data_IF_844941314803
#
_entry.id   IF_844941314803
#
_cell.length_a   1.000
_cell.length_b   1.000
_cell.length_c   1.000
_cell.angle_alpha   90.00
_cell.angle_beta   90.00
_cell.angle_gamma   90.00
#
_symmetry.space_group_name_H-M   'P 1'
#
loop_
_entity.id
_entity.type
_entity.pdbx_description
1 polymer ?
#
# COMPACT_ATOMS: atom_id res chain seq x y z
N UNK A 1 12.76 -11.97 -2.61
CA UNK A 1 12.45 -12.67 -1.14
C UNK A 1 11.45 -13.87 -1.33
N UNK A 2 10.67 -14.06 0.03
CA UNK A 2 9.81 -15.07 0.20
C UNK A 2 8.18 -14.66 -0.47
N UNK A 3 8.31 -13.41 -0.37
CA UNK A 3 6.90 -12.90 -0.88
C UNK A 3 6.52 -12.24 -2.78
N UNK A 4 8.08 -13.32 -3.11
CA UNK A 4 7.93 -12.89 -4.79
C UNK A 4 8.65 -11.36 -4.66
N UNK A 5 8.92 -10.12 -4.01
CA UNK A 5 9.32 -9.11 -4.48
C UNK A 5 10.77 -9.31 -4.84
N UNK A 6 11.43 -8.91 -5.92
CA UNK A 6 12.35 -8.26 -5.82
C UNK A 6 13.48 -7.17 -5.55
N UNK A 7 14.97 -7.48 -5.21
CA UNK A 7 15.17 -6.80 -4.29
C UNK A 7 16.95 -6.74 -4.93
N UNK A 8 17.21 -5.82 -4.59
CA UNK A 8 18.58 -4.90 -4.99
C UNK A 8 19.67 -4.65 -3.81
N UNK A 9 20.63 -5.41 -3.57
CA UNK A 9 20.83 -5.31 -2.56
C UNK A 9 22.72 -4.63 -2.84
N UNK A 10 23.48 -4.02 -2.38
CA UNK A 10 25.13 -3.48 -2.36
C UNK A 10 24.96 -3.18 -1.28
N UNK A 11 26.70 -2.82 -1.04
CA UNK A 11 27.84 -2.25 0.04
C UNK A 11 28.10 -1.06 -1.11
N UNK A 12 28.41 -0.29 0.17
CA UNK A 12 29.37 1.05 -0.01
C UNK A 12 30.37 1.05 0.48
N UNK A 13 31.48 0.54 0.60
CA UNK A 13 33.03 0.60 1.90
C UNK A 13 33.68 1.53 2.01
N UNK A 14 33.81 2.36 1.21
CA UNK A 14 34.18 3.57 1.65
C UNK A 14 33.63 4.69 2.32
N UNK A 15 34.48 5.48 3.10
CA UNK A 15 33.87 6.49 4.05
C UNK A 15 32.79 7.34 3.14
N UNK A 16 31.52 8.10 3.71
CA UNK A 16 31.07 9.00 2.97
C UNK A 16 30.17 9.53 3.85
N UNK A 17 29.91 10.84 3.34
CA UNK A 17 28.98 11.79 4.31
C UNK A 17 27.25 11.73 3.44
N UNK A 18 27.50 11.21 2.51
CA UNK A 18 26.24 11.03 1.45
C UNK A 18 26.01 9.83 0.84
N UNK A 19 24.95 9.20 1.20
CA UNK A 19 24.58 8.24 0.10
C UNK A 19 23.56 8.69 -0.96
N UNK A 20 23.33 8.22 -2.51
CA UNK A 20 22.36 9.00 -3.13
C UNK A 20 21.94 7.76 -4.37
N UNK A 21 21.13 7.04 -4.18
CA UNK A 21 20.56 6.32 -5.81
C UNK A 21 19.42 6.82 -5.95
N UNK A 22 19.19 6.34 -7.62
CA UNK A 22 18.04 6.85 -8.50
C UNK A 22 17.84 5.63 -8.85
N UNK A 23 16.29 5.77 -8.84
CA UNK A 23 15.91 4.32 -10.17
C UNK A 23 14.79 5.12 -11.12
N UNK A 24 14.81 4.82 -11.92
CA UNK A 24 13.93 5.10 -13.04
C UNK A 24 14.03 4.29 -14.03
N UNK A 25 12.44 3.91 -14.75
CA UNK A 25 11.78 2.87 -15.61
C UNK A 25 10.84 3.63 -15.79
N UNK A 26 10.23 2.57 -16.73
CA UNK A 26 8.92 2.84 -17.07
C UNK A 26 8.32 1.13 -16.87
N UNK A 27 6.78 2.14 -16.66
CA UNK A 27 6.06 0.77 -16.17
C UNK A 27 4.62 0.71 -17.21
N UNK A 28 3.94 -0.38 -17.37
CA UNK A 28 2.98 -0.85 -18.20
C UNK A 28 2.24 -1.21 -17.35
N UNK A 29 0.88 -0.46 -17.01
CA UNK A 29 -0.25 -0.72 -16.17
C UNK A 29 -1.41 -0.48 -16.78
N UNK A 30 -2.06 -1.88 -16.95
CA UNK A 30 -2.85 -2.25 -17.33
C UNK A 30 -4.35 -2.31 -16.47
N UNK A 31 -5.03 -1.56 -16.49
CA UNK A 31 -6.60 -1.56 -15.89
C UNK A 31 -6.48 -2.08 -14.47
N UNK A 32 -7.83 -2.37 -14.00
CA UNK A 32 -8.16 -2.81 -12.38
C UNK A 32 -8.48 -4.70 -13.10
N UNK A 33 -6.81 -5.15 -13.12
CA UNK A 33 -6.36 -6.66 -13.40
C UNK A 33 -6.64 -7.20 -12.07
N UNK A 34 -7.73 -8.14 -11.96
CA UNK A 34 -7.47 -9.08 -10.47
C UNK A 34 -6.55 -10.13 -10.59
N UNK A 35 -4.99 -9.60 -10.04
CA UNK A 35 -4.11 -10.05 -9.57
C UNK A 35 -4.51 -11.59 -9.84
N UNK A 36 -4.41 -13.08 -10.37
CA UNK A 36 -4.85 -14.26 -9.98
C UNK A 36 -3.68 -14.74 -9.85
N UNK A 37 -3.15 -14.34 -8.55
CA UNK A 37 -2.07 -15.18 -7.60
C UNK A 37 -2.48 -16.06 -6.41
N UNK A 38 -2.36 -17.09 -6.30
CA UNK A 38 -2.75 -18.13 -5.29
C UNK A 38 -2.60 -17.27 -4.14
N UNK A 39 -3.54 -17.54 -3.09
CA UNK A 39 -3.82 -17.15 -1.70
C UNK A 39 -3.08 -17.55 -0.83
N UNK A 40 -1.56 -17.27 -0.91
CA UNK A 40 -0.62 -17.92 0.56
C UNK A 40 -1.42 -17.72 2.09
N UNK A 41 -1.85 -18.92 2.63
CA UNK A 41 -2.12 -18.80 3.81
C UNK A 41 -2.01 -17.34 4.62
N UNK A 42 -1.00 -17.17 4.69
CA UNK A 42 0.08 -16.42 5.58
C UNK A 42 -0.73 -14.96 5.88
N UNK A 43 -1.70 -14.57 4.99
CA UNK A 43 -2.35 -13.49 4.83
C UNK A 43 -4.19 -13.30 5.33
N UNK A 44 -4.19 -14.21 5.78
CA UNK A 44 -5.00 -14.38 7.23
C UNK A 44 -4.40 -14.27 8.71
N UNK A 45 -3.04 -14.47 9.03
CA UNK A 45 -2.77 -14.17 10.02
C UNK A 45 -2.46 -12.63 10.81
N UNK A 46 -2.19 -12.23 11.52
CA UNK A 46 -1.67 -11.33 12.31
C UNK A 46 -0.32 -11.08 11.89
N UNK A 47 -0.08 -10.20 11.90
CA UNK A 47 1.57 -9.41 11.87
C UNK A 47 1.96 -8.48 12.43
N UNK A 48 3.41 -8.09 12.88
CA UNK A 48 3.77 -7.12 14.00
C UNK A 48 3.21 -5.95 13.51
N UNK A 49 2.57 -5.83 12.38
CA UNK A 49 2.27 -3.80 12.65
C UNK A 49 0.83 -4.20 12.06
N UNK A 50 0.26 -5.03 11.79
CA UNK A 50 -1.10 -5.34 11.61
C UNK A 50 -1.61 -6.67 12.24
N UNK A 51 -1.26 -6.05 13.92
CA UNK A 51 -2.15 -7.50 14.18
C UNK A 51 -3.69 -7.35 15.11
N UNK A 52 -3.58 -8.16 15.79
CA UNK A 52 -5.46 -8.28 16.21
C UNK A 52 -5.34 -7.36 17.71
N UNK A 53 -4.53 -6.32 18.26
CA UNK A 53 -4.33 -5.70 19.30
C UNK A 53 -6.40 -5.44 19.67
N UNK A 54 -6.63 -5.47 20.53
CA UNK A 54 -8.08 -4.69 21.29
C UNK A 54 -8.46 -3.59 20.55
N UNK A 55 -7.60 -2.73 20.15
CA UNK A 55 -8.19 -1.53 19.20
C UNK A 55 -8.58 -1.95 18.37
N UNK A 56 -7.78 -2.66 17.40
CA UNK A 56 -8.43 -3.29 16.15
C UNK A 56 -9.51 -4.23 15.80
N UNK A 57 -9.67 -5.28 17.19
CA UNK A 57 -10.74 -5.85 17.41
C UNK A 57 -11.93 -4.68 17.95
N UNK A 58 -12.13 -3.60 18.62
CA UNK A 58 -12.59 -3.13 18.56
C UNK A 58 -13.52 -2.19 17.43
N UNK A 59 -12.49 -1.68 16.86
CA UNK A 59 -12.89 -0.98 15.61
C UNK A 59 -13.26 -2.10 14.19
N UNK A 60 -12.51 -3.44 14.35
CA UNK A 60 -13.73 -4.24 13.36
C UNK A 60 -15.32 -4.47 13.70
N UNK A 61 -15.25 -4.37 14.93
CA UNK A 61 -16.66 -4.66 15.60
C UNK A 61 -17.63 -3.64 15.12
N UNK A 62 -16.83 -2.46 14.98
CA UNK A 62 -17.55 -1.34 13.72
C UNK A 62 -18.03 -1.50 12.84
N UNK A 63 -17.15 -1.64 12.05
CA UNK A 63 -17.01 -2.03 10.91
C UNK A 63 -17.96 -3.06 10.75
N UNK A 64 -18.09 -4.09 12.19
CA UNK A 64 -18.90 -5.14 11.56
C UNK A 64 -20.70 -4.82 11.47
N UNK A 65 -20.56 -3.94 12.82
CA UNK A 65 -22.00 -3.03 12.48
C UNK A 65 -22.67 -2.67 11.57
N UNK A 66 -21.29 -1.88 10.86
CA UNK A 66 -21.39 -0.88 9.17
C UNK A 66 -21.52 -1.71 8.59
N UNK A 67 -21.31 -3.49 8.52
CA UNK A 67 -21.92 -3.98 7.60
C UNK A 67 -23.30 -4.62 7.21
N UNK A 68 -24.21 -4.66 9.06
CA UNK A 68 -25.31 -4.98 8.87
C UNK A 68 -26.09 -4.04 8.70
N UNK A 69 -26.00 -2.78 8.56
CA UNK A 69 -26.35 -1.37 8.06
C UNK A 69 -26.77 -0.99 6.89
N UNK A 70 -25.47 -1.39 6.15
CA UNK A 70 -25.56 -1.22 4.47
C UNK A 70 -25.97 -2.55 3.53
N UNK A 71 -26.19 -3.45 4.70
CA UNK A 71 -26.62 -4.71 3.71
C UNK A 71 -25.48 -5.37 2.88
N UNK A 72 -24.28 -5.61 3.80
CA UNK A 72 -22.82 -5.68 2.60
C UNK A 72 -22.74 -7.42 3.02
N UNK A 73 -22.84 -7.89 2.18
CA UNK A 73 -23.07 -9.52 2.17
C UNK A 73 -22.08 -9.96 1.30
N UNK A 74 -21.53 -9.64 0.31
CA UNK A 74 -20.47 -10.05 -0.35
C UNK A 74 -19.21 -9.64 0.09
N UNK A 75 -18.13 -10.74 0.11
CA UNK A 75 -16.56 -10.13 0.49
C UNK A 75 -16.07 -8.49 -0.23
N UNK A 76 -16.35 -8.06 -1.59
CA UNK A 76 -16.57 -6.93 -1.75
C UNK A 76 -16.69 -6.15 -1.45
N UNK A 77 -18.35 -5.76 -1.04
CA UNK A 77 -19.49 -5.22 -0.30
C UNK A 77 -18.54 -4.93 1.12
N UNK A 78 -17.98 -5.90 1.69
CA UNK A 78 -17.47 -5.54 3.04
C UNK A 78 -16.23 -4.92 3.43
N UNK A 79 -15.01 -5.54 1.99
CA UNK A 79 -13.89 -4.79 1.96
C UNK A 79 -14.17 -3.20 1.56
N UNK A 80 -14.99 -2.79 0.74
CA UNK A 80 -15.59 -1.28 0.50
C UNK A 80 -15.94 -1.04 1.28
N UNK A 81 -17.15 -0.97 2.53
CA UNK A 81 -17.41 -0.71 3.34
C UNK A 81 -16.55 -0.83 4.60
N UNK A 82 -15.16 -1.39 4.69
CA UNK A 82 -14.25 -1.27 5.59
C UNK A 82 -13.44 -0.04 5.28
N UNK A 83 -13.10 0.05 3.87
CA UNK A 83 -12.50 1.31 3.46
C UNK A 83 -13.19 2.65 3.84
N UNK A 84 -14.39 2.80 3.46
CA UNK A 84 -15.73 3.95 3.25
C UNK A 84 -15.25 4.33 4.88
N UNK A 85 -15.45 2.99 5.83
CA UNK A 85 -15.54 3.36 7.45
C UNK A 85 -14.18 4.08 7.92
N UNK A 86 -13.32 3.43 7.73
CA UNK A 86 -11.89 4.13 7.90
C UNK A 86 -11.75 5.51 7.54
N UNK A 87 -11.73 6.00 6.12
CA UNK A 87 -11.70 6.46 5.32
C UNK A 87 -12.24 7.92 6.04
N UNK A 88 -13.65 7.70 6.75
CA UNK A 88 -14.68 8.39 7.37
C UNK A 88 -14.18 8.99 8.86
N UNK A 89 -13.23 7.92 9.81
CA UNK A 89 -13.45 7.75 10.97
C UNK A 89 -11.91 7.79 11.62
N UNK A 90 -10.59 7.88 10.35
CA UNK A 90 -9.21 8.49 10.78
C UNK A 90 -8.54 9.79 9.52
N UNK A 91 -7.81 10.51 10.42
CA UNK A 91 -7.87 11.79 9.93
C UNK A 91 -6.06 11.30 9.63
N UNK A 92 -5.95 11.98 8.37
CA UNK A 92 -4.70 11.75 7.64
C UNK A 92 -3.75 13.14 8.25
N UNK A 93 -3.27 13.43 8.78
CA UNK A 93 -1.97 13.77 9.39
C UNK A 93 -0.56 13.45 9.20
N UNK A 94 -0.06 14.11 8.05
CA UNK A 94 1.86 14.02 8.40
C UNK A 94 2.63 14.39 9.37
N UNK A 95 3.35 13.35 9.91
CA UNK A 95 4.20 13.47 11.06
C UNK A 95 3.23 13.01 12.51
N UNK A 96 2.18 12.43 12.24
CA UNK A 96 1.73 11.90 13.49
C UNK A 96 2.41 10.85 14.07
N UNK A 97 2.68 9.76 12.92
CA UNK A 97 2.98 8.71 13.17
C UNK A 97 4.58 8.51 12.74
N UNK A 98 5.18 6.87 13.06
CA UNK A 98 6.41 6.85 12.58
C UNK A 98 6.23 5.22 11.61
N UNK A 99 7.31 5.16 10.87
CA UNK A 99 7.78 3.96 10.41
C UNK A 99 7.20 2.64 10.74
N UNK A 100 7.17 3.18 12.32
CA UNK A 100 7.55 1.89 13.23
C UNK A 100 5.79 1.66 14.08
N UNK A 101 4.81 2.71 14.12
CA UNK A 101 3.67 2.71 14.10
C UNK A 101 2.83 1.22 13.50
N UNK A 102 2.14 0.93 14.76
CA UNK A 102 1.15 -0.30 14.29
C UNK A 102 0.07 0.13 14.08
N UNK A 103 -0.78 -0.23 13.83
CA UNK A 103 -2.13 -0.42 13.30
C UNK A 103 -2.94 0.41 14.62
N UNK A 104 -3.00 -0.50 15.70
CA UNK A 104 -3.52 -0.80 17.18
C UNK A 104 -2.98 1.04 17.35
N UNK A 105 -1.99 1.24 17.39
CA UNK A 105 -1.16 3.17 17.73
C UNK A 105 -1.82 3.90 17.26
N UNK A 106 -1.79 3.53 15.62
CA UNK A 106 -2.37 4.59 14.92
C UNK A 106 -3.98 4.50 15.12
N UNK A 107 -4.75 3.51 15.28
CA UNK A 107 -5.94 3.85 15.73
C UNK A 107 -6.71 4.58 17.44
N UNK A 108 -5.60 4.15 18.41
CA UNK A 108 -5.26 5.14 19.19
C UNK A 108 -4.89 6.50 19.26
N UNK A 109 -4.58 7.03 18.18
CA UNK A 109 -4.17 8.52 17.91
C UNK A 109 -5.21 8.97 16.74
N UNK A 110 -5.70 8.37 16.11
CA UNK A 110 -6.88 8.50 15.65
C UNK A 110 -6.41 9.13 14.05
N UNK A 111 -5.23 9.00 14.21
CA UNK A 111 -5.06 10.11 12.88
C UNK A 111 -3.34 8.91 12.44
N UNK A 112 -2.88 9.25 11.19
CA UNK A 112 -1.60 9.28 10.36
C UNK A 112 -1.40 9.41 9.04
N UNK A 113 -0.85 8.62 8.42
CA UNK A 113 -0.62 8.83 6.89
C UNK A 113 -0.86 7.03 6.09
N UNK A 114 -0.73 7.05 4.73
CA UNK A 114 -1.12 6.29 4.21
C UNK A 114 -0.49 5.08 4.52
N UNK A 115 0.67 4.61 5.13
CA UNK A 115 1.05 3.56 6.07
C UNK A 115 0.18 3.09 6.89
N UNK A 116 -0.50 3.75 7.48
CA UNK A 116 -1.43 3.35 9.04
C UNK A 116 -2.42 3.51 8.31
N UNK A 117 -3.13 3.70 7.44
CA UNK A 117 -4.65 3.51 7.06
C UNK A 117 -4.39 1.92 6.55
N UNK A 118 -3.41 1.80 5.51
CA UNK A 118 -2.97 0.39 5.15
C UNK A 118 -3.10 -0.91 6.18
N UNK A 119 -1.91 -0.63 7.09
CA UNK A 119 -1.54 -1.53 8.22
C UNK A 119 -3.38 -1.56 8.97
N UNK A 120 -4.12 -0.18 9.24
CA UNK A 120 -5.04 -1.03 10.10
C UNK A 120 -6.57 -1.70 8.87
N UNK A 121 -6.55 -1.13 7.80
CA UNK A 121 -7.22 -1.99 7.06
C UNK A 121 -6.94 -2.70 6.59
N UNK A 122 -5.66 -3.31 6.32
CA UNK A 122 -5.15 -5.34 6.25
C UNK A 122 -5.26 -5.93 7.71
N UNK A 123 -5.31 -5.03 8.90
CA UNK A 123 -5.48 -5.95 9.93
C UNK A 123 -7.23 -5.83 10.35
N UNK A 124 -7.79 -4.95 10.08
CA UNK A 124 -9.32 -5.13 10.28
C UNK A 124 -10.36 -5.88 9.52
N UNK A 125 -9.32 -6.27 8.03
CA UNK A 125 -9.97 -7.37 7.06
C UNK A 125 -9.88 -8.76 7.09
N UNK A 126 -8.53 -8.99 7.62
CA UNK A 126 -7.98 -10.42 8.30
C UNK A 126 -8.81 -10.74 9.57
N UNK A 127 -8.77 -9.63 10.27
CA UNK A 127 -9.80 -9.83 11.73
C UNK A 127 -11.20 -10.24 11.46
N UNK A 128 -11.56 -9.24 10.18
CA UNK A 128 -12.84 -10.20 9.79
C UNK A 128 -13.20 -11.27 8.66
N UNK A 129 -11.85 -12.10 8.63
CA UNK A 129 -11.81 -13.28 7.92
C UNK A 129 -11.49 -12.92 6.50
N UNK A 130 -11.36 -11.90 6.06
CA UNK A 130 -10.87 -11.58 4.37
C UNK A 130 -9.24 -11.43 4.59
N UNK A 131 -9.07 -12.44 3.80
CA UNK A 131 -7.51 -12.28 3.52
C UNK A 131 -6.96 -10.79 2.45
N UNK A 132 -5.63 -10.35 3.54
CA UNK A 132 -5.60 -8.73 2.88
C UNK A 132 -4.17 -9.16 2.57
N UNK A 133 -3.72 -8.04 2.05
CA UNK A 133 -1.85 -7.59 1.84
C UNK A 133 -1.72 -6.53 1.65
N UNK A 134 -0.77 -6.07 2.55
CA UNK A 134 -0.08 -4.63 2.49
C UNK A 134 0.47 -4.86 0.79
N UNK A 135 0.91 -3.19 0.80
CA UNK A 135 1.29 -2.89 -0.95
C UNK A 135 2.05 -1.64 -0.40
N UNK A 136 3.33 -1.50 -1.14
CA UNK A 136 4.08 -0.63 -1.04
C UNK A 136 4.46 -0.39 -2.75
N UNK A 137 3.92 1.01 -2.78
CA UNK A 137 4.39 1.75 -4.45
C UNK A 137 4.52 2.95 -4.61
N UNK A 138 4.41 3.34 -5.27
CA UNK A 138 3.88 5.08 -6.19
C UNK A 138 2.88 4.98 -6.81
N UNK A 139 1.95 6.44 -6.90
CA UNK A 139 1.21 6.61 -7.66
C UNK A 139 1.16 8.27 -8.40
N UNK A 140 0.63 7.91 -9.65
CA UNK A 140 0.99 9.33 -10.27
C UNK A 140 0.80 10.97 -9.76
N UNK A 141 2.08 11.85 -10.46
CA UNK A 141 2.27 12.64 -9.94
C UNK A 141 3.68 13.02 -8.95
N UNK A 142 4.20 13.72 -8.38
CA UNK A 142 5.30 14.24 -7.08
C UNK A 142 5.13 13.94 -5.63
N UNK A 143 5.95 13.29 -5.13
CA UNK A 143 5.64 12.74 -3.68
C UNK A 143 6.84 12.00 -2.76
N UNK A 144 5.80 11.21 -2.55
CA UNK A 144 6.51 10.06 -1.77
C UNK A 144 6.49 8.89 -2.09
N UNK A 145 6.35 7.45 -1.56
CA UNK A 145 5.66 6.41 -1.93
C UNK A 145 4.77 6.38 -1.50
N UNK A 146 3.69 5.49 -1.81
CA UNK A 146 2.56 5.29 -1.41
C UNK A 146 2.49 3.81 -1.00
N UNK A 147 0.90 3.77 0.36
CA UNK A 147 0.78 2.38 1.06
C UNK A 147 -0.80 2.07 0.53
N UNK A 148 -1.30 0.65 -0.04
CA UNK A 148 -2.42 0.45 0.11
C UNK A 148 -2.92 -1.04 0.19
N UNK A 149 -4.14 -1.46 0.22
CA UNK A 149 -4.31 -3.04 0.56
C UNK A 149 -5.08 -3.47 -0.55
N UNK A 150 -4.60 -5.18 -0.76
CA UNK A 150 -4.78 -5.86 -1.54
C UNK A 150 -5.74 -6.87 -0.87
N UNK A 151 -7.16 -6.89 -1.07
CA UNK A 151 -7.57 -7.94 -0.06
C UNK A 151 -8.13 -9.38 -1.30
N UNK A 152 -8.32 -10.29 -0.93
CA UNK A 152 -8.26 -11.43 -1.56
C UNK A 152 -9.71 -11.89 -1.95
N UNK A 153 -10.64 -11.40 -2.72
CA UNK A 153 -11.60 -11.68 -2.97
C UNK A 153 -12.48 -12.57 -4.21
N UNK A 154 -13.09 -13.18 -4.21
CA UNK A 154 -13.63 -14.56 -4.98
C UNK A 154 -12.37 -15.30 -5.42
N UNK A 155 -12.14 -14.55 -6.74
CA UNK A 155 -10.76 -15.65 -7.50
C UNK A 155 -9.43 -14.89 -7.27
N UNK A 156 -9.23 -13.94 -7.11
CA UNK A 156 -8.00 -12.80 -6.71
C UNK A 156 -7.87 -11.64 -6.01
N UNK A 157 -6.79 -10.78 -6.33
CA UNK A 157 -6.17 -9.85 -5.68
C UNK A 157 -7.18 -8.50 -6.00
N UNK A 158 -7.77 -8.10 -5.35
CA UNK A 158 -8.48 -6.86 -5.43
C UNK A 158 -7.71 -5.31 -4.47
N UNK A 159 -7.49 -4.37 -5.50
CA UNK A 159 -6.85 -3.04 -5.14
C UNK A 159 -7.81 -1.90 -3.93
N UNK A 160 -7.31 -1.62 -2.91
CA UNK A 160 -7.94 -0.76 -2.47
C UNK A 160 -7.21 0.65 -1.51
N UNK A 161 -7.66 1.54 -1.73
CA UNK A 161 -6.53 2.52 -1.70
C UNK A 161 -7.78 3.37 -0.14
N UNK A 162 -7.53 3.14 1.34
CA UNK A 162 -8.18 3.24 2.36
C UNK A 162 -7.97 5.09 2.73
N UNK A 163 -6.99 5.14 1.98
CA UNK A 163 -6.16 7.19 2.21
C UNK A 163 -6.98 7.72 1.53
N UNK A 164 -7.51 7.43 -0.03
CA UNK A 164 -7.46 8.38 -0.94
C UNK A 164 -9.93 7.98 -0.96
N UNK A 165 -10.03 6.57 -0.24
CA UNK A 165 -10.68 6.18 -0.59
C UNK A 165 -11.18 5.66 -2.04
N UNK A 166 -10.44 4.94 -2.69
CA UNK A 166 -10.10 4.62 -4.00
C UNK A 166 -10.28 3.42 -4.51
N UNK A 167 -10.79 2.71 -5.25
CA UNK A 167 -10.27 1.29 -5.80
C UNK A 167 -9.05 1.53 -6.64
N UNK A 168 -7.69 0.97 -6.67
CA UNK A 168 -6.48 0.76 -7.55
C UNK A 168 -6.68 0.54 -9.08
N UNK A 169 -6.76 1.93 -9.43
CA UNK A 169 -6.49 1.95 -11.17
C UNK A 169 -5.17 1.57 -12.24
N UNK A 170 -5.12 2.28 -13.13
CA UNK A 170 -3.82 2.81 -13.57
C UNK A 170 -3.05 3.67 -13.36
N UNK A 171 -3.32 4.45 -12.07
CA UNK A 171 -2.16 5.58 -11.92
C UNK A 171 -1.68 4.99 -10.65
N UNK A 172 -1.49 3.49 -10.63
CA UNK A 172 -0.69 2.80 -8.99
C UNK A 172 0.09 2.10 -9.71
N UNK A 173 1.44 2.54 -9.21
CA UNK A 173 2.18 0.90 -9.88
C UNK A 173 3.13 0.49 -8.66
N UNK A 174 2.53 -0.84 -8.54
CA UNK A 174 3.22 -1.75 -7.46
C UNK A 174 4.28 -1.91 -7.61
N UNK A 175 5.05 -1.30 -6.09
CA UNK A 175 6.25 -1.94 -6.14
C UNK A 175 6.59 -3.84 -5.33
N UNK A 176 6.21 -3.22 -4.21
CA UNK A 176 6.19 -4.71 -3.58
C UNK A 176 5.16 -4.43 -2.88
N UNK A 177 4.76 -6.06 -1.70
CA UNK A 177 4.02 -6.60 -0.84
C UNK A 177 4.45 -7.37 0.19
N UNK A 178 3.26 -7.64 1.20
CA UNK A 178 3.72 -8.44 2.45
C UNK A 178 2.52 -8.05 2.92
N UNK A 179 2.87 -8.54 4.34
CA UNK A 179 2.29 -8.96 5.38
C UNK A 179 1.95 -7.40 6.07
N UNK A 180 3.02 -7.06 6.15
CA UNK A 180 3.12 -5.29 6.42
C UNK A 180 3.78 -4.38 6.08
N UNK A 181 4.26 -3.20 6.34
CA UNK A 181 5.26 -2.77 5.99
C UNK A 181 7.07 -3.31 5.91
N UNK A 182 7.17 -4.11 7.18
CA UNK A 182 8.07 -4.85 7.38
C UNK A 182 8.97 -6.03 6.19
N UNK A 183 7.85 -5.99 5.62
CA UNK A 183 8.34 -7.08 4.61
C UNK A 183 8.46 -6.69 2.86
N UNK A 184 8.08 -5.38 3.08
CA UNK A 184 7.75 -4.85 1.76
C UNK A 184 8.38 -3.08 1.35
N UNK A 185 8.90 -2.60 2.81
CA UNK A 185 10.29 -1.63 2.31
C UNK A 185 10.94 -1.53 1.48
N UNK A 186 10.29 -0.45 0.81
CA UNK A 186 11.32 0.42 -0.29
C UNK A 186 12.73 0.53 -0.09
N UNK A 187 13.09 0.94 0.74
CA UNK A 187 14.37 1.17 0.90
C UNK A 187 14.64 0.84 2.29
N UNK A 188 16.00 -0.03 2.57
CA UNK A 188 16.37 -0.79 4.15
C UNK A 188 17.68 -0.97 3.78
N UNK A 189 18.08 0.08 4.84
CA UNK A 189 20.16 0.39 4.89
C UNK A 189 20.44 0.33 5.98
N UNK A 190 21.60 0.01 6.81
CA UNK A 190 22.53 -0.09 8.04
C UNK A 190 23.56 1.28 7.77
N UNK A 191 24.19 1.61 8.59
CA UNK A 191 26.09 1.95 8.41
C UNK A 191 26.51 2.18 9.85
N UNK A 192 27.99 1.88 9.07
CA UNK A 192 28.66 1.84 10.58
C UNK A 192 29.16 3.45 11.18
N UNK A 193 28.29 3.88 11.98
CA UNK A 193 29.04 5.33 12.15
C UNK A 193 28.17 5.76 13.24
N UNK A 194 28.59 7.23 14.05
CA UNK A 194 27.28 7.64 15.58
C UNK A 194 27.00 8.91 14.85
N UNK A 195 27.18 9.15 13.55
CA UNK A 195 26.67 10.06 12.81
C UNK A 195 24.48 10.69 12.51
N UNK A 196 24.28 11.46 12.58
CA UNK A 196 22.87 11.82 12.82
C UNK A 196 22.49 11.60 11.14
N UNK A 197 21.70 10.31 11.10
CA UNK A 197 21.40 10.51 9.49
C UNK A 197 20.07 11.17 9.35
N UNK A 198 19.84 11.88 8.14
CA UNK A 198 18.84 12.04 7.52
C UNK A 198 18.24 11.66 6.40
N UNK A 199 17.02 11.04 5.80
CA UNK A 199 16.97 10.69 4.91
C UNK A 199 15.74 11.57 4.34
N UNK A 200 15.95 11.50 2.58
CA UNK A 200 14.91 12.31 1.81
C UNK A 200 14.76 11.37 0.85
N UNK A 201 13.14 10.95 0.76
CA UNK A 201 12.52 10.42 -0.66
C UNK A 201 11.95 11.32 -1.59
N UNK A 202 12.24 11.33 -2.92
CA UNK A 202 11.54 11.75 -3.63
C UNK A 202 10.92 10.99 -4.89
N UNK A 203 10.00 11.07 -4.97
CA UNK A 203 9.19 10.02 -6.17
C UNK A 203 8.42 11.45 -7.16
N UNK A 204 8.59 11.01 -8.58
CA UNK A 204 8.00 11.24 -9.41
C UNK A 204 6.98 10.49 -10.49
N UNK A 205 6.10 10.69 -10.81
CA UNK A 205 5.30 9.78 -11.98
C UNK A 205 4.49 10.44 -13.02
N UNK A 206 5.17 9.88 -13.83
CA UNK A 206 4.21 11.16 -15.19
C UNK A 206 3.91 9.61 -15.84
N UNK A 207 2.63 9.64 -16.70
CA UNK A 207 1.82 9.20 -18.02
C UNK A 207 3.13 9.69 -18.85
N UNK A 208 2.87 8.58 -19.76
CA UNK A 208 4.04 8.68 -21.39
C UNK A 208 2.94 8.66 -22.65
N UNK A 209 2.43 9.27 -22.75
CA UNK A 209 1.10 9.38 -23.73
C UNK A 209 2.25 8.87 -25.18
N UNK A 210 1.15 7.24 -25.97
CA UNK A 210 1.81 7.01 -27.08
C UNK A 210 1.47 7.68 -27.95
N UNK A 211 1.83 8.80 -28.49
CA UNK A 211 1.46 9.40 -29.80
C UNK A 211 2.26 9.09 -31.05
N UNK A 212 1.62 7.65 -31.44
CA UNK A 212 1.63 6.86 -32.57
C UNK A 212 0.81 7.08 -33.41
N UNK A 213 -0.19 8.38 -33.30
CA UNK A 213 -0.96 8.29 -34.67
C UNK A 213 -0.91 9.64 -35.53
N UNK A 214 -0.02 10.06 -35.27
CA UNK A 214 0.31 11.54 -36.19
C UNK A 214 0.90 11.30 -37.80
N UNK A 215 0.70 10.09 -38.77
CA UNK A 215 1.48 9.88 -39.74
C UNK A 215 0.67 9.09 -40.94
N UNK A 216 -0.74 9.60 -41.05
CA UNK A 216 -1.20 9.47 -42.54
C UNK A 216 -1.27 9.68 -43.26
N UNK A 217 -0.14 10.54 -43.63
CA UNK A 217 -0.83 11.06 -45.50
C UNK A 217 -1.21 10.43 -46.29
N UNK A 218 -2.44 10.87 -46.53
CA UNK A 218 -3.05 10.50 -47.87
C UNK A 218 -2.67 11.59 -48.74
N UNK A 219 -1.34 11.34 -49.50
CA UNK A 219 -1.41 11.87 -50.69
C UNK A 219 -2.34 11.04 -51.97
N UNK A 220 -3.30 12.00 -52.22
CA UNK A 220 -4.25 12.10 -53.17
C UNK A 220 -3.37 12.71 -54.00
N UNK A 221 -3.21 11.40 -55.41
CA UNK A 221 -3.10 11.83 -56.56
C UNK A 221 -4.20 12.05 -57.50
#
# INVERSE_FOLDING_TARGET
>A
DGFGNRKLSGSALAPHSAFRYRVAGTACVQGMMVQKEPLHPMYRYPSAYAGFQPEVAAFAEEVRREFRRRDAETPVEKAVCTMDYLYSHFAYIPGATTIQTTAAQALRLGKGVCQDYAHIMTAVLRYLGIPARYVNGLMIGEGYTHAWVEAYLEDGWYGFDPTNNLHIDDYYIKLAHGRDYRDCTVDKGCFLGSAAQKQKIYVNVEEISNDRNSGINRTSG
#
